data_IF_941372395678
#
_entry.id   IF_941372395678
#
_cell.length_a   1.000
_cell.length_b   1.000
_cell.length_c   1.000
_cell.angle_alpha   90.00
_cell.angle_beta   90.00
_cell.angle_gamma   90.00
#
_symmetry.space_group_name_H-M   'P 1'
#
loop_
_entity.id
_entity.type
_entity.pdbx_description
1 polymer ?
#
# COMPACT_ATOMS: atom_id res chain seq x y z
N UNK A 1 16.72 -15.17 5.09
CA UNK A 1 15.96 -16.15 3.83
C UNK A 1 14.57 -16.30 4.09
N UNK A 2 13.44 -15.74 3.63
CA UNK A 2 12.31 -16.22 3.76
C UNK A 2 11.71 -17.93 3.36
N UNK A 3 11.86 -18.56 4.13
CA UNK A 3 11.66 -20.12 4.13
C UNK A 3 10.37 -20.75 4.12
N UNK A 4 9.12 -19.74 4.57
CA UNK A 4 7.87 -20.02 5.21
C UNK A 4 6.98 -19.71 4.70
N UNK A 5 5.69 -19.86 4.31
CA UNK A 5 4.02 -18.45 4.03
C UNK A 5 3.53 -18.73 5.12
N UNK A 6 4.05 -19.12 6.33
CA UNK A 6 2.96 -18.68 7.53
C UNK A 6 3.74 -17.79 8.59
N UNK A 7 3.06 -16.77 8.79
CA UNK A 7 3.78 -15.62 9.67
C UNK A 7 3.74 -15.81 11.37
N UNK A 8 4.59 -16.14 12.56
CA UNK A 8 3.61 -15.77 13.63
C UNK A 8 2.69 -14.79 14.29
N UNK A 9 1.71 -15.83 14.58
CA UNK A 9 0.39 -15.03 14.95
C UNK A 9 0.71 -14.07 15.92
N UNK A 10 1.64 -14.17 16.91
CA UNK A 10 2.09 -12.44 17.78
C UNK A 10 2.36 -11.79 17.52
N UNK A 11 3.05 -11.73 16.26
CA UNK A 11 4.42 -10.80 15.42
C UNK A 11 2.77 -9.95 14.86
N UNK A 12 1.88 -10.75 14.24
CA UNK A 12 0.92 -10.19 13.37
C UNK A 12 0.01 -9.26 13.45
N UNK A 13 -0.53 -10.08 14.94
CA UNK A 13 -1.71 -9.24 15.95
C UNK A 13 -1.03 -7.54 16.25
N UNK A 14 0.26 -7.75 16.26
CA UNK A 14 0.68 -6.32 16.65
C UNK A 14 0.82 -4.94 15.50
N UNK A 15 0.39 -5.28 14.35
CA UNK A 15 1.30 -4.46 13.13
C UNK A 15 -0.03 -5.09 11.86
N UNK A 16 -0.63 -3.73 11.61
CA UNK A 16 -1.78 -4.03 10.78
C UNK A 16 -1.11 -4.08 9.50
N UNK A 17 0.25 -3.35 8.92
CA UNK A 17 0.79 -3.93 7.50
C UNK A 17 1.14 -5.30 7.14
N UNK A 18 1.22 -6.03 8.39
CA UNK A 18 1.27 -7.74 8.15
C UNK A 18 0.08 -7.96 7.20
N UNK A 19 -0.62 -7.50 6.72
CA UNK A 19 -1.59 -8.24 5.64
C UNK A 19 -0.94 -8.05 4.63
N UNK A 20 0.02 -7.29 4.27
CA UNK A 20 0.70 -7.42 3.01
C UNK A 20 0.91 -8.67 2.30
N UNK A 21 1.59 -9.13 3.65
CA UNK A 21 2.25 -10.61 3.58
C UNK A 21 1.58 -11.94 2.62
N UNK A 22 -0.11 -11.37 2.49
CA UNK A 22 -0.89 -12.24 1.75
C UNK A 22 -0.60 -12.18 0.33
N UNK A 23 -0.59 -11.28 -0.37
CA UNK A 23 0.02 -11.25 -1.66
C UNK A 23 1.25 -11.77 -1.78
N UNK A 24 2.17 -11.03 -0.87
CA UNK A 24 3.72 -11.77 -1.27
C UNK A 24 4.26 -12.87 -1.48
N UNK A 25 3.69 -13.57 -0.04
CA UNK A 25 3.93 -14.47 -0.08
C UNK A 25 3.17 -15.81 -0.58
N UNK A 26 1.50 -15.32 -1.26
CA UNK A 26 1.11 -15.80 -2.43
C UNK A 26 1.11 -16.15 -3.39
N UNK A 27 2.22 -14.30 -4.11
CA UNK A 27 2.99 -14.47 -5.35
C UNK A 27 3.99 -15.37 -5.00
N UNK A 28 4.87 -15.63 -3.68
CA UNK A 28 6.24 -16.11 -4.25
C UNK A 28 5.91 -17.98 -3.57
N UNK A 29 4.90 -18.30 -2.98
CA UNK A 29 4.97 -19.87 -2.97
C UNK A 29 3.61 -20.25 -2.97
N UNK A 30 2.72 -19.45 -4.04
CA UNK A 30 1.39 -20.53 -4.09
C UNK A 30 0.53 -20.18 -2.97
N UNK A 31 1.01 -20.08 -1.95
CA UNK A 31 0.15 -19.99 -0.42
C UNK A 31 0.35 -18.69 0.55
N UNK A 32 -0.63 -18.47 1.42
CA UNK A 32 -0.30 -17.84 2.90
C UNK A 32 -1.34 -17.66 3.57
N UNK A 33 -0.66 -17.86 4.69
CA UNK A 33 -1.34 -18.34 5.86
C UNK A 33 -1.54 -16.99 6.46
N UNK A 34 -1.86 -16.23 6.89
CA UNK A 34 -2.10 -14.88 7.79
C UNK A 34 -3.50 -14.79 8.49
N UNK A 35 -3.00 -14.76 10.10
CA UNK A 35 -4.10 -14.16 11.15
C UNK A 35 -4.51 -12.89 10.69
N UNK A 36 -6.07 -12.37 10.90
CA UNK A 36 -6.49 -11.34 10.87
C UNK A 36 -5.68 -10.65 11.81
N UNK A 37 -4.51 -8.97 11.08
CA UNK A 37 -3.82 -8.32 11.50
C UNK A 37 -4.29 -7.18 12.48
N UNK A 38 -3.74 -7.10 13.76
CA UNK A 38 -4.26 -6.55 14.70
C UNK A 38 -4.34 -4.81 14.47
N UNK A 39 -3.37 -4.14 15.16
CA UNK A 39 -3.51 -2.31 15.52
C UNK A 39 -4.50 -2.11 16.25
N UNK A 40 -4.78 -0.88 15.37
CA UNK A 40 -5.90 0.61 16.21
C UNK A 40 -6.91 -0.03 16.28
N UNK A 41 -8.03 -0.07 17.05
CA UNK A 41 -9.48 -0.64 16.80
C UNK A 41 -10.41 0.82 16.65
N UNK A 42 -10.15 1.01 15.24
CA UNK A 42 -10.64 2.19 14.65
C UNK A 42 -11.83 1.94 14.08
N UNK A 43 -12.65 0.95 13.91
CA UNK A 43 -13.56 0.49 13.45
C UNK A 43 -13.09 -1.03 12.06
N UNK A 44 -14.46 -1.71 11.71
CA UNK A 44 -14.35 -2.67 10.86
C UNK A 44 -13.36 -2.16 9.83
N UNK A 45 -12.12 -3.17 9.30
CA UNK A 45 -11.26 -2.82 8.44
C UNK A 45 -11.67 -4.38 7.35
N UNK A 46 -12.54 -4.37 6.21
CA UNK A 46 -13.05 -5.31 5.92
C UNK A 46 -11.63 -5.47 4.74
N UNK A 47 -11.14 -6.84 4.46
CA UNK A 47 -9.90 -7.79 3.64
C UNK A 47 -11.32 -8.08 2.25
N UNK A 48 -12.55 -7.77 1.89
CA UNK A 48 -13.11 -8.50 0.65
C UNK A 48 -12.45 -7.99 -0.50
N UNK A 49 -11.77 -6.58 -1.11
CA UNK A 49 -11.44 -6.74 -2.10
C UNK A 49 -10.08 -6.96 -2.31
N UNK A 50 -9.42 -7.57 -1.04
CA UNK A 50 -8.16 -8.49 -1.36
C UNK A 50 -8.16 -9.50 -1.82
N UNK A 51 -9.35 -10.21 -1.17
CA UNK A 51 -10.10 -11.68 -1.41
C UNK A 51 -10.40 -11.58 -2.83
N UNK A 52 -11.26 -11.07 -3.28
CA UNK A 52 -11.94 -10.66 -4.59
C UNK A 52 -10.68 -10.53 -5.48
N UNK A 53 -9.95 -9.96 -5.22
CA UNK A 53 -8.14 -9.97 -6.81
C UNK A 53 -7.30 -11.14 -6.29
N UNK A 54 -7.44 -12.02 -5.28
CA UNK A 54 -6.86 -13.35 -5.13
C UNK A 54 -7.52 -14.26 -5.80
N UNK A 55 -8.63 -14.37 -5.50
CA UNK A 55 -9.77 -15.53 -6.09
C UNK A 55 -9.77 -14.77 -7.58
N UNK A 56 -9.69 -13.82 -8.32
CA UNK A 56 -9.66 -13.81 -9.86
C UNK A 56 -8.51 -14.23 -10.40
N UNK A 57 -7.74 -13.96 -9.26
CA UNK A 57 -5.97 -14.67 -9.95
C UNK A 57 -6.05 -15.84 -9.64
N UNK A 58 -7.10 -16.89 -9.36
CA UNK A 58 -7.19 -17.92 -9.40
C UNK A 58 -7.02 -18.57 -8.03
N UNK A 59 -6.68 -17.84 -6.98
CA UNK A 59 -6.54 -18.96 -5.41
C UNK A 59 -7.65 -18.68 -5.17
N UNK A 60 -8.03 -20.23 -3.99
CA UNK A 60 -8.70 -20.17 -3.30
C UNK A 60 -8.63 -19.36 -1.87
N UNK A 61 -9.38 -18.90 -1.57
CA UNK A 61 -9.40 -18.27 0.15
C UNK A 61 -10.21 -19.02 0.82
N UNK A 62 -9.94 -19.11 2.60
CA UNK A 62 -10.99 -19.49 3.44
C UNK A 62 -10.33 -18.75 4.95
N UNK A 63 -11.27 -18.53 5.35
CA UNK A 63 -11.41 -17.75 6.52
C UNK A 63 -11.40 -18.63 7.54
N UNK A 64 -10.53 -18.97 8.32
CA UNK A 64 -11.39 -19.82 9.64
C UNK A 64 -10.71 -19.23 11.21
N UNK A 65 -10.81 -19.24 12.23
CA UNK A 65 -10.56 -18.60 13.60
C UNK A 65 -9.76 -17.91 13.65
N UNK A 66 -10.13 -16.30 12.56
CA UNK A 66 -9.45 -15.54 12.50
C UNK A 66 -8.17 -15.65 11.49
N UNK A 67 -7.93 -16.69 11.01
CA UNK A 67 -7.06 -16.62 10.07
C UNK A 67 -7.85 -17.32 8.76
N UNK A 68 -6.54 -16.54 7.73
CA UNK A 68 -7.36 -16.26 6.34
C UNK A 68 -5.84 -17.30 5.73
N UNK A 69 -6.74 -18.36 5.11
CA UNK A 69 -5.61 -19.67 4.14
C UNK A 69 -6.02 -19.08 2.39
N UNK A 70 -5.29 -18.58 2.06
CA UNK A 70 -4.87 -18.41 0.71
C UNK A 70 -4.18 -19.43 -0.06
N UNK A 71 -4.38 -20.64 -1.79
CA UNK A 71 -3.38 -21.30 -1.80
C UNK A 71 -4.29 -20.88 -3.37
N UNK A 72 -3.22 -20.91 -4.05
CA UNK A 72 -3.23 -21.00 -5.50
C UNK A 72 -2.19 -22.15 -6.05
N UNK A 73 -3.54 -23.95 -6.01
CA UNK A 73 -2.79 -25.13 -6.09
C UNK A 73 -2.29 -25.27 -7.84
N UNK A 74 -2.96 -24.46 -8.70
CA UNK A 74 -2.67 -24.60 -10.26
C UNK A 74 -1.74 -23.16 -10.89
N UNK A 75 -1.11 -22.52 -9.80
CA UNK A 75 -0.48 -20.99 -9.72
C UNK A 75 -0.93 -19.79 -9.87
N UNK A 76 -0.84 -18.59 -9.96
CA UNK A 76 -1.48 -17.33 -10.42
C UNK A 76 -1.67 -17.27 -11.66
N UNK A 77 -2.68 -16.90 -12.30
CA UNK A 77 -3.18 -16.69 -13.36
C UNK A 77 -3.77 -14.98 -13.60
N UNK A 78 -3.32 -14.15 -14.66
CA UNK A 78 -3.36 -12.30 -15.10
C UNK A 78 -4.62 -12.64 -15.32
N UNK A 79 -5.84 -11.76 -14.85
CA UNK A 79 -7.03 -11.37 -14.80
C UNK A 79 -7.46 -10.03 -15.33
N UNK A 80 -8.56 -9.84 -15.14
CA UNK A 80 -9.07 -8.11 -15.49
C UNK A 80 -9.74 -8.21 -13.96
N UNK A 81 -9.73 -7.31 -13.09
CA UNK A 81 -10.04 -7.08 -11.66
C UNK A 81 -10.13 -5.80 -11.76
N UNK A 82 -11.88 -6.02 -11.28
CA UNK A 82 -12.34 -4.17 -11.01
C UNK A 82 -12.35 -4.30 -9.64
N UNK A 83 -12.12 -2.83 -8.93
CA UNK A 83 -12.02 -3.45 -7.60
C UNK A 83 -13.65 -2.46 -7.17
N UNK A 84 -14.51 -2.90 -6.34
CA UNK A 84 -15.90 -1.81 -5.92
C UNK A 84 -15.74 -0.57 -5.71
N UNK A 85 -14.56 -0.96 -4.83
CA UNK A 85 -14.36 0.52 -4.07
C UNK A 85 -12.62 0.57 -3.91
N UNK A 86 -11.92 2.25 -4.13
CA UNK A 86 -10.67 2.49 -4.22
C UNK A 86 -9.77 1.83 -3.02
N UNK A 87 -9.15 1.16 -3.09
CA UNK A 87 -8.47 0.35 -2.05
C UNK A 87 -6.91 0.25 -1.84
N UNK A 88 -6.02 1.39 -1.23
CA UNK A 88 -4.53 1.47 -1.21
C UNK A 88 -4.38 -0.12 -0.45
N UNK A 89 -4.56 -0.86 0.05
CA UNK A 89 -4.21 -2.25 0.50
C UNK A 89 -4.19 -3.01 -0.28
N UNK A 90 -5.55 -3.26 -0.99
CA UNK A 90 -6.04 -4.25 -1.88
C UNK A 90 -5.26 -4.03 -3.05
N UNK A 91 -5.14 -3.09 -3.92
CA UNK A 91 -4.15 -2.57 -5.14
C UNK A 91 -2.86 -2.85 -4.65
N UNK A 92 -1.83 -2.62 -3.66
CA UNK A 92 -0.76 -3.65 -3.08
C UNK A 92 -0.48 -4.52 -3.33
N UNK A 93 -1.90 -5.45 -2.48
CA UNK A 93 -1.80 -6.85 -2.00
C UNK A 93 -2.01 -7.64 -4.28
N UNK A 94 -3.03 -6.80 -4.50
CA UNK A 94 -3.07 -7.71 -6.10
C UNK A 94 -2.16 -7.38 -6.74
N UNK A 95 -1.04 -6.24 -6.88
CA UNK A 95 -0.04 -5.90 -7.54
C UNK A 95 1.32 -6.90 -6.75
N UNK A 96 1.36 -6.97 -5.62
CA UNK A 96 2.21 -8.20 -4.93
C UNK A 96 2.26 -9.64 -5.04
N UNK A 97 0.61 -10.28 -5.57
CA UNK A 97 0.42 -11.46 -6.16
C UNK A 97 0.46 -11.82 -8.04
N UNK A 98 0.03 -10.61 -8.08
CA UNK A 98 -0.01 -10.65 -9.68
C UNK A 98 1.21 -10.67 -10.03
N UNK A 99 2.50 -9.71 -9.65
CA UNK A 99 3.95 -9.99 -10.61
C UNK A 99 4.44 -11.50 -10.57
N UNK A 100 3.89 -12.33 -10.16
CA UNK A 100 4.08 -13.45 -10.49
C UNK A 100 2.77 -14.28 -11.01
N UNK A 101 2.00 -14.12 -11.47
CA UNK A 101 0.77 -14.74 -12.19
C UNK A 101 1.23 -14.64 -13.66
N UNK A 102 1.11 -15.48 -13.79
CA UNK A 102 1.16 -16.08 -15.61
C UNK A 102 -0.22 -15.27 -16.31
N UNK A 103 0.85 -14.85 -17.26
CA UNK A 103 0.15 -13.73 -18.47
C UNK A 103 0.11 -12.25 -18.01
N UNK A 104 -1.05 -11.36 -18.15
CA UNK A 104 -1.70 -10.39 -18.06
C UNK A 104 -2.61 -9.89 -16.86
N UNK A 105 -2.47 -9.28 -15.73
CA UNK A 105 -3.53 -8.60 -14.91
C UNK A 105 -3.61 -7.11 -15.62
N UNK A 106 -5.19 -6.97 -14.79
CA UNK A 106 -5.63 -5.61 -15.63
C UNK A 106 -6.36 -5.14 -14.36
N UNK A 107 -5.72 -4.44 -13.21
CA UNK A 107 -6.40 -3.94 -12.13
C UNK A 107 -7.13 -2.65 -12.40
N UNK A 108 -8.48 -2.44 -12.51
CA UNK A 108 -9.30 -1.34 -12.68
C UNK A 108 -9.49 -0.51 -10.69
N UNK A 109 -10.38 0.21 -10.95
CA UNK A 109 -10.55 1.53 -10.23
C UNK A 109 -9.68 1.19 -8.99
N UNK A 110 -7.95 1.02 -9.28
CA UNK A 110 -6.86 1.18 -8.65
C UNK A 110 -6.64 2.35 -7.31
N UNK A 111 -6.24 2.24 -6.76
CA UNK A 111 -5.33 3.10 -5.69
C UNK A 111 -4.21 4.08 -6.54
N UNK A 112 -4.46 5.58 -6.29
CA UNK A 112 -3.19 6.37 -7.27
C UNK A 112 -2.48 7.03 -6.38
N UNK A 113 -2.47 7.05 -5.17
CA UNK A 113 -1.55 7.36 -4.10
C UNK A 113 -0.22 7.02 -4.38
N UNK A 114 0.66 8.04 -4.02
CA UNK A 114 2.17 7.87 -4.15
C UNK A 114 2.85 6.42 -3.86
N UNK A 115 2.68 5.66 -2.67
CA UNK A 115 2.84 4.87 -1.98
C UNK A 115 2.38 3.48 -2.89
N UNK A 116 1.83 3.62 -3.94
CA UNK A 116 1.63 2.45 -5.36
C UNK A 116 2.80 2.64 -6.32
N UNK A 117 2.82 3.72 -6.37
CA UNK A 117 3.71 4.14 -7.26
C UNK A 117 5.28 3.69 -6.80
N UNK A 118 5.51 4.30 -5.79
CA UNK A 118 6.64 3.81 -5.48
C UNK A 118 6.72 2.29 -4.97
N UNK A 119 5.90 1.36 -4.64
CA UNK A 119 6.21 -0.10 -4.46
C UNK A 119 5.92 -0.35 -6.68
N UNK A 120 5.64 -0.05 -7.54
CA UNK A 120 5.59 -0.17 -8.75
C UNK A 120 6.72 -0.17 -8.88
N UNK A 121 7.90 1.19 -9.23
CA UNK A 121 8.78 1.48 -8.93
C UNK A 121 9.84 0.56 -8.70
N UNK A 122 9.80 0.09 -7.23
CA UNK A 122 10.27 -1.19 -6.51
C UNK A 122 10.54 -1.83 -7.31
N UNK A 123 9.14 -2.51 -7.65
CA UNK A 123 9.11 -4.25 -7.88
C UNK A 123 10.30 -3.83 -9.90
N UNK A 124 9.82 -2.72 -10.39
CA UNK A 124 10.24 -2.67 -11.70
C UNK A 124 11.69 -2.62 -11.44
N UNK A 125 12.34 -1.69 -10.90
CA UNK A 125 13.84 -2.38 -10.22
C UNK A 125 14.08 -3.27 -9.94
N UNK A 126 13.32 -4.31 -9.70
CA UNK A 126 13.39 -5.71 -9.52
C UNK A 126 13.18 -6.63 -10.70
N UNK A 127 12.58 -6.37 -11.50
CA UNK A 127 12.26 -6.84 -13.36
C UNK A 127 11.02 -7.21 -13.47
N UNK A 128 9.92 -6.89 -12.03
CA UNK A 128 8.75 -7.27 -12.62
C UNK A 128 8.18 -5.98 -13.75
N UNK A 129 6.74 -6.09 -14.60
CA UNK A 129 6.51 -5.11 -15.69
C UNK A 129 5.19 -4.66 -15.18
N UNK A 130 5.35 -3.52 -14.79
CA UNK A 130 3.59 -2.84 -13.67
C UNK A 130 4.49 -1.65 -14.75
N UNK A 131 2.87 -1.46 -15.35
CA UNK A 131 2.29 0.27 -16.10
C UNK A 131 1.45 1.06 -15.36
N UNK A 132 0.81 2.09 -15.77
CA UNK A 132 -0.18 2.48 -14.95
C UNK A 132 -0.27 2.75 -13.43
N UNK A 133 0.99 2.83 -12.77
CA UNK A 133 0.65 2.75 -11.28
C UNK A 133 0.47 4.92 -11.21
N UNK A 134 -0.51 5.12 -10.24
CA UNK A 134 -0.81 5.96 -10.02
C UNK A 134 -2.22 6.83 -11.22
N UNK A 135 -2.67 5.66 -11.87
CA UNK A 135 -3.40 6.07 -12.34
C UNK A 135 -4.66 4.81 -11.71
N UNK A 136 -6.20 5.37 -12.33
CA UNK A 136 -7.20 3.91 -11.72
C UNK A 136 -7.17 2.55 -12.48
N UNK A 137 -6.09 2.73 -13.47
CA UNK A 137 -5.79 1.31 -14.43
C UNK A 137 -4.41 1.09 -14.13
N UNK A 138 -3.89 0.10 -13.48
CA UNK A 138 -2.83 -0.88 -13.69
C UNK A 138 -2.60 -2.28 -14.05
N UNK A 139 -1.94 -2.42 -15.32
CA UNK A 139 -1.59 -3.38 -15.86
C UNK A 139 -0.31 -4.04 -15.32
N UNK A 140 -0.53 -5.51 -15.00
CA UNK A 140 0.95 -6.25 -14.64
C UNK A 140 0.99 -7.38 -15.92
N UNK A 141 2.54 -7.40 -16.17
CA UNK A 141 2.59 -8.80 -16.66
C UNK A 141 3.47 -9.41 -15.85
N UNK A 142 3.06 -10.89 -15.02
CA UNK A 142 4.22 -11.52 -14.46
C UNK A 142 5.36 -11.69 -14.96
N UNK A 143 5.93 -12.10 -14.56
CA UNK A 143 7.34 -12.41 -14.54
C UNK A 143 8.04 -13.73 -13.58
N UNK A 144 8.62 -14.80 -14.28
CA UNK A 144 8.84 -15.74 -13.37
C UNK A 144 10.14 -15.64 -12.14
N UNK A 145 10.54 -14.84 -11.82
CA UNK A 145 11.63 -14.24 -10.73
C UNK A 145 11.91 -12.62 -10.76
N UNK A 146 11.48 -12.27 -9.81
CA UNK A 146 12.30 -10.99 -9.28
C UNK A 146 13.42 -10.83 -8.39
N UNK A 147 14.42 -9.99 -9.19
CA UNK A 147 15.94 -9.88 -8.60
C UNK A 147 15.89 -8.33 -8.30
N UNK A 148 16.63 -8.27 -7.05
CA UNK A 148 17.31 -6.71 -6.65
C UNK A 148 18.65 -6.50 -7.19
N UNK A 149 18.80 -5.66 -7.62
CA UNK A 149 19.57 -5.33 -8.63
C UNK A 149 20.44 -3.98 -8.17
N UNK A 150 19.78 -3.11 -7.95
CA UNK A 150 19.93 -1.28 -6.89
C UNK A 150 19.16 -1.80 -5.76
N UNK A 151 19.82 -0.67 -5.33
CA UNK A 151 19.04 -0.20 -3.96
C UNK A 151 18.12 1.09 -4.53
N UNK A 152 16.96 0.91 -3.72
CA UNK A 152 15.64 1.18 -3.74
C UNK A 152 15.88 2.47 -2.34
N UNK A 153 15.56 3.57 -2.43
CA UNK A 153 14.84 4.48 -1.39
C UNK A 153 13.70 4.85 -1.16
N UNK A 154 12.85 4.48 -0.64
CA UNK A 154 11.78 4.45 -0.38
C UNK A 154 11.39 6.12 0.30
N UNK A 155 10.45 6.30 -0.49
CA UNK A 155 9.47 7.56 -0.26
C UNK A 155 9.20 8.23 0.86
N UNK A 156 9.21 9.14 1.62
CA UNK A 156 8.81 10.00 2.98
C UNK A 156 7.31 9.56 3.19
N UNK A 157 6.90 9.06 4.26
CA UNK A 157 5.86 9.02 4.47
C UNK A 157 4.64 10.39 4.59
N UNK A 158 4.19 10.53 3.71
CA UNK A 158 2.80 11.44 3.71
C UNK A 158 2.08 11.66 4.89
N UNK A 159 1.51 10.58 5.17
CA UNK A 159 0.79 10.02 6.78
C UNK A 159 1.11 10.91 7.62
N UNK A 160 2.15 10.41 7.97
CA UNK A 160 3.33 10.83 9.00
C UNK A 160 3.25 12.67 8.95
N UNK A 161 3.97 12.96 7.78
CA UNK A 161 4.29 14.12 7.90
C UNK A 161 2.70 15.17 7.77
N UNK A 162 1.63 14.66 7.49
CA UNK A 162 0.49 15.67 7.50
C UNK A 162 -0.13 15.27 9.15
N UNK A 163 0.49 14.29 9.84
CA UNK A 163 -0.03 14.32 11.10
C UNK A 163 1.12 15.77 11.87
N UNK A 164 2.32 15.43 11.51
CA UNK A 164 2.56 16.81 12.04
C UNK A 164 2.45 17.83 12.03
N UNK A 165 2.05 18.17 10.26
CA UNK A 165 1.43 19.27 9.75
C UNK A 165 0.02 19.82 10.54
N UNK A 166 -0.60 18.78 11.19
CA UNK A 166 -1.97 18.87 11.82
C UNK A 166 -1.55 19.46 13.25
N UNK A 167 -0.45 19.21 13.56
CA UNK A 167 -0.14 19.32 15.24
C UNK A 167 0.79 20.64 15.37
N UNK A 168 1.69 20.48 13.81
CA UNK A 168 1.95 21.88 14.62
C UNK A 168 1.05 23.25 14.19
N UNK A 169 -0.31 23.20 13.32
CA UNK A 169 -1.05 23.76 13.16
C UNK A 169 -1.82 24.09 14.25
N UNK A 170 -2.21 23.18 15.24
CA UNK A 170 -2.63 23.03 16.13
C UNK A 170 -2.85 23.89 17.77
N UNK A 171 -0.77 23.94 17.86
CA UNK A 171 -0.74 23.68 19.01
C UNK A 171 1.45 24.27 18.81
N UNK A 172 1.35 24.14 17.31
CA UNK A 172 2.95 24.58 17.27
C UNK A 172 2.97 26.12 17.15
N UNK A 173 4.35 26.63 17.65
CA UNK A 173 4.97 27.63 17.57
C UNK A 173 5.54 28.25 16.42
N UNK A 174 5.87 27.80 15.55
CA UNK A 174 6.37 27.76 14.11
C UNK A 174 6.93 26.37 14.37
N UNK A 175 6.99 25.66 13.24
CA UNK A 175 7.47 24.27 13.23
C UNK A 175 7.87 23.65 11.75
N UNK A 176 8.64 23.39 11.86
CA UNK A 176 9.30 23.12 10.25
C UNK A 176 9.37 21.49 10.16
N UNK A 177 8.32 20.81 8.86
CA UNK A 177 8.43 19.58 8.99
C UNK A 177 9.39 19.79 7.48
N UNK A 178 10.51 18.80 7.49
CA UNK A 178 11.48 18.39 6.66
C UNK A 178 11.69 16.71 5.80
N UNK A 179 12.34 16.76 4.67
CA UNK A 179 12.30 15.43 4.59
C UNK A 179 11.15 14.85 3.94
N UNK A 180 10.88 15.31 3.04
CA UNK A 180 9.49 15.06 2.52
C UNK A 180 8.84 16.01 1.33
N UNK A 181 7.68 14.84 0.64
CA UNK A 181 7.31 15.54 -0.67
C UNK A 181 6.29 16.27 -1.04
N UNK A 182 6.36 17.51 -0.75
CA UNK A 182 5.40 18.36 -0.90
C UNK A 182 4.23 18.07 -1.79
N UNK A 183 4.09 17.66 -3.16
CA UNK A 183 3.48 17.28 -3.30
C UNK A 183 2.43 16.14 -3.50
N UNK A 184 2.75 15.53 -2.38
CA UNK A 184 2.10 13.91 -2.05
C UNK A 184 1.13 14.50 -0.80
N UNK A 185 0.99 15.80 -0.61
CA UNK A 185 0.48 16.52 0.42
C UNK A 185 -0.74 17.63 -0.02
N UNK A 186 -0.35 17.96 -1.36
CA UNK A 186 -1.31 18.93 -2.20
C UNK A 186 -2.60 19.14 -1.53
N UNK A 187 -3.31 18.12 -1.94
CA UNK A 187 -4.82 18.03 -0.94
C UNK A 187 -5.17 18.39 0.59
N UNK A 188 -3.85 17.95 1.50
CA UNK A 188 -4.25 18.37 2.66
C UNK A 188 -3.43 19.61 2.81
N UNK A 189 -2.82 20.18 2.48
CA UNK A 189 -1.88 21.72 2.74
C UNK A 189 -3.08 22.52 2.10
N UNK A 190 -4.22 22.27 0.95
CA UNK A 190 -4.86 23.14 0.41
C UNK A 190 -6.09 23.10 1.77
N UNK A 191 -6.11 21.95 2.08
CA UNK A 191 -7.53 22.06 3.03
C UNK A 191 -7.49 22.52 4.42
N UNK A 192 -5.83 23.03 4.99
CA UNK A 192 -5.06 23.65 5.89
C UNK A 192 -5.41 25.14 5.53
N UNK A 193 -4.64 25.36 4.27
CA UNK A 193 -5.26 26.49 3.89
C UNK A 193 -6.40 27.27 3.84
N UNK A 194 -7.78 26.12 2.79
CA UNK A 194 -8.68 27.13 3.75
C UNK A 194 -9.18 27.01 5.10
N UNK A 195 -8.86 26.33 5.78
CA UNK A 195 -8.97 26.73 7.43
C UNK A 195 -8.20 28.13 8.07
N UNK A 196 -7.64 28.45 7.56
CA UNK A 196 -6.85 29.94 7.55
C UNK A 196 -5.27 30.11 7.88
N UNK A 197 -5.23 28.35 7.88
CA UNK A 197 -3.14 28.31 7.60
C UNK A 197 -2.79 28.91 7.19
N UNK A 198 -1.60 29.77 7.77
CA UNK A 198 -0.17 29.78 6.53
C UNK A 198 0.65 29.10 6.76
N UNK A 199 1.19 28.77 5.33
CA UNK A 199 2.17 27.68 5.19
C UNK A 199 2.83 28.38 4.16
N UNK A 200 4.42 28.18 4.72
CA UNK A 200 5.45 28.13 3.73
C UNK A 200 6.07 26.99 2.76
N UNK A 201 5.54 26.34 2.12
CA UNK A 201 5.84 25.37 1.14
C UNK A 201 7.21 25.19 0.40
N UNK A 202 8.12 24.74 0.96
CA UNK A 202 9.30 25.14 -0.05
C UNK A 202 9.40 23.59 -0.89
N UNK A 203 11.10 23.16 -1.24
CA UNK A 203 11.29 22.26 -2.42
C UNK A 203 10.82 20.55 -1.38
N UNK A 204 11.33 20.79 -0.26
CA UNK A 204 11.66 19.34 0.56
C UNK A 204 11.11 19.31 1.84
N UNK A 205 10.27 20.37 2.44
CA UNK A 205 9.68 20.81 3.80
C UNK A 205 8.53 21.86 3.40
N UNK A 206 7.82 21.65 4.58
CA UNK A 206 6.83 22.75 4.90
C UNK A 206 6.99 23.25 5.87
N UNK A 207 6.55 25.12 6.35
CA UNK A 207 6.97 25.00 7.58
C UNK A 207 5.21 26.21 7.83
N UNK A 208 4.93 25.72 8.83
CA UNK A 208 4.01 26.24 9.87
C UNK A 208 4.06 27.00 10.82
N UNK A 209 3.72 28.90 10.81
CA UNK A 209 4.15 29.64 11.61
C UNK A 209 3.17 29.08 12.47
N UNK A 210 3.15 30.18 13.91
CA UNK A 210 2.70 29.82 14.79
C UNK A 210 0.98 30.46 14.42
N UNK A 211 -0.19 29.56 14.73
CA UNK A 211 -1.63 29.78 14.56
C UNK A 211 -2.35 30.63 15.80
N UNK A 212 -2.92 31.81 15.85
CA UNK A 212 -2.90 32.02 17.07
C UNK A 212 -4.53 31.84 16.92
N UNK A 213 -5.43 31.97 16.05
CA UNK A 213 -6.72 31.57 15.97
C UNK A 213 -7.03 30.41 14.66
N UNK A 214 -7.85 28.99 15.07
CA UNK A 214 -8.33 28.62 14.12
C UNK A 214 -9.57 28.22 13.77
#
# INVERSE_FOLDING_TARGET
EIIEAELPSTAIKSLRASYYFMGSLLGRFGRATVTFPGGDNIGPRPIDQHIKGFEALGATVREENDTVYITAENGLKGARIFLDMVSVGATMNIILAAVHAEGTTILENAAREPEIIDLATFLNNMGAQIRGAGTDVIRITGVPKLESKNTHTIIPDRIEAGTYLALAAAQGDGVLVKNIIPEHLESFTAKMIEMGVDLDVREDSIFVPKVENL
#
